data_IF_550981257232
#
_entry.id   IF_550981257232
#
_cell.length_a   1.000
_cell.length_b   1.000
_cell.length_c   1.000
_cell.angle_alpha   90.00
_cell.angle_beta   90.00
_cell.angle_gamma   90.00
#
_symmetry.space_group_name_H-M   'P 1'
#
loop_
_entity.id
_entity.type
_entity.pdbx_description
1 polymer ?
#
# COMPACT_ATOMS: atom_id res chain seq x y z
N UNK A 1 20.71 8.47 18.53
CA UNK A 1 19.36 7.32 18.55
C UNK A 1 19.54 6.21 17.74
N UNK A 2 19.56 4.84 17.74
CA UNK A 2 20.18 3.97 17.11
C UNK A 2 19.11 3.53 15.82
N UNK A 3 18.89 4.02 15.19
CA UNK A 3 17.98 4.12 13.99
C UNK A 3 18.06 2.39 13.08
N UNK A 4 17.85 1.11 14.29
CA UNK A 4 17.97 -0.17 13.54
C UNK A 4 16.32 -0.55 13.02
N UNK A 5 16.71 -1.33 11.97
CA UNK A 5 15.44 -2.20 11.50
C UNK A 5 15.62 -3.29 11.37
N UNK A 6 14.73 -3.79 11.35
CA UNK A 6 14.56 -5.91 11.07
C UNK A 6 13.91 -6.09 9.73
N UNK A 7 14.32 -6.83 9.19
CA UNK A 7 13.48 -7.45 7.98
C UNK A 7 12.82 -8.93 8.74
N UNK A 8 11.51 -9.11 8.21
CA UNK A 8 11.07 -10.50 8.00
C UNK A 8 11.23 -11.56 6.75
N UNK A 9 12.12 -12.12 6.87
CA UNK A 9 12.64 -13.13 5.52
C UNK A 9 12.24 -14.71 5.90
N UNK A 10 11.26 -15.15 5.44
CA UNK A 10 10.55 -16.52 5.47
C UNK A 10 10.49 -16.92 6.83
N UNK A 11 9.80 -16.16 7.74
CA UNK A 11 9.32 -16.24 9.15
C UNK A 11 10.50 -16.09 9.81
N UNK A 12 12.18 -15.31 9.20
CA UNK A 12 13.33 -15.28 9.97
C UNK A 12 13.09 -14.08 10.27
N UNK A 13 13.19 -13.49 11.54
CA UNK A 13 13.88 -12.18 11.64
C UNK A 13 15.19 -11.65 11.42
N UNK A 14 15.49 -11.00 10.06
CA UNK A 14 17.08 -10.20 9.95
C UNK A 14 17.25 -9.35 10.30
N UNK A 15 18.62 -9.02 10.44
CA UNK A 15 18.91 -7.36 11.34
C UNK A 15 19.75 -7.79 12.50
N UNK A 16 20.56 -6.83 12.98
CA UNK A 16 19.80 -5.34 13.06
C UNK A 16 20.63 -4.52 11.62
N UNK A 17 19.69 -3.50 10.58
CA UNK A 17 20.15 -2.80 9.63
C UNK A 17 20.00 -1.40 9.71
N UNK A 18 20.37 -0.58 9.31
CA UNK A 18 20.52 0.51 8.75
C UNK A 18 19.52 0.99 8.09
N UNK A 19 19.02 2.37 7.94
CA UNK A 19 18.01 2.68 6.98
C UNK A 19 18.61 2.27 5.63
N UNK A 20 20.30 2.78 5.61
CA UNK A 20 20.87 2.57 4.37
C UNK A 20 21.08 1.74 3.74
N UNK A 21 21.16 0.85 4.31
CA UNK A 21 21.29 -1.06 3.98
C UNK A 21 20.35 -1.41 3.94
N UNK A 22 19.07 -1.15 4.18
CA UNK A 22 18.07 -1.41 3.80
C UNK A 22 16.88 -0.88 2.20
N UNK A 23 17.90 0.32 1.98
CA UNK A 23 17.65 0.72 0.69
C UNK A 23 18.69 0.15 -0.19
N UNK A 24 20.38 -0.17 0.25
CA UNK A 24 21.18 -0.68 -0.66
C UNK A 24 20.52 -2.31 -0.80
N UNK A 25 20.09 -3.18 0.12
CA UNK A 25 19.67 -4.44 -0.17
C UNK A 25 18.03 -4.49 -1.01
N UNK A 26 17.46 -3.81 -1.79
CA UNK A 26 16.64 -3.64 -2.68
C UNK A 26 15.67 -4.30 -2.30
N UNK A 27 14.92 -3.60 -1.33
CA UNK A 27 13.60 -3.78 -0.07
C UNK A 27 12.27 -3.56 -1.66
N UNK A 28 11.55 -4.31 -1.36
CA UNK A 28 10.05 -4.12 -1.68
C UNK A 28 9.01 -3.14 -1.08
N UNK A 29 8.43 -2.95 -1.69
CA UNK A 29 7.10 -2.50 -0.94
C UNK A 29 6.13 -2.91 0.02
N UNK A 30 6.17 -4.37 -0.44
CA UNK A 30 5.64 -5.80 0.32
C UNK A 30 6.56 -6.37 1.49
N UNK A 31 8.00 -5.37 1.69
CA UNK A 31 8.87 -5.97 2.71
C UNK A 31 8.52 -5.67 4.05
N UNK A 32 8.18 -6.69 4.71
CA UNK A 32 7.56 -6.38 6.16
C UNK A 32 9.08 -5.84 7.31
N UNK A 33 9.10 -5.06 7.95
CA UNK A 33 10.11 -3.99 8.51
C UNK A 33 9.64 -3.76 9.73
N UNK A 34 10.17 -3.91 10.85
CA UNK A 34 10.22 -3.86 12.15
C UNK A 34 10.81 -1.91 12.20
N UNK A 35 10.52 -1.11 12.49
CA UNK A 35 10.98 0.14 12.76
C UNK A 35 11.22 0.46 14.14
N UNK A 36 12.20 1.28 14.35
CA UNK A 36 13.06 1.48 15.85
C UNK A 36 11.71 2.61 16.35
N UNK A 37 10.99 3.25 16.33
CA UNK A 37 10.16 3.45 16.53
C UNK A 37 8.64 2.67 17.06
N UNK A 38 8.85 1.65 16.22
CA UNK A 38 7.50 0.81 16.22
C UNK A 38 7.42 -0.54 16.33
N UNK A 39 7.22 -1.62 17.54
CA UNK A 39 7.57 -2.84 17.80
C UNK A 39 6.98 -3.82 16.86
N UNK A 40 5.67 -3.02 15.87
CA UNK A 40 5.16 -4.14 14.99
C UNK A 40 5.51 -3.80 13.89
N UNK A 41 5.59 -5.61 13.08
CA UNK A 41 5.86 -5.54 11.65
C UNK A 41 4.67 -4.99 11.08
N UNK A 42 5.39 -3.87 10.09
CA UNK A 42 4.59 -3.19 8.92
C UNK A 42 5.81 -3.16 7.82
N UNK A 43 4.33 -2.84 6.56
CA UNK A 43 4.87 -3.00 5.44
C UNK A 43 6.23 -1.87 4.92
N UNK A 44 6.93 -1.92 4.24
CA UNK A 44 8.07 -0.92 3.56
C UNK A 44 7.13 0.18 3.05
N UNK A 45 6.31 -0.09 2.24
CA UNK A 45 5.11 0.85 1.81
C UNK A 45 4.52 1.42 3.06
N UNK A 46 4.31 1.28 3.86
CA UNK A 46 3.31 2.14 5.28
C UNK A 46 4.38 2.79 5.19
N UNK A 47 5.66 2.90 5.57
CA UNK A 47 6.82 3.50 6.41
C UNK A 47 6.87 4.74 5.58
N UNK A 48 6.73 5.93 6.15
CA UNK A 48 6.72 7.16 5.18
C UNK A 48 8.16 7.66 4.61
N UNK A 49 9.31 6.91 5.79
CA UNK A 49 11.22 7.39 5.63
C UNK A 49 11.57 6.41 4.20
N UNK A 50 10.62 5.47 3.48
CA UNK A 50 10.54 4.42 2.51
C UNK A 50 9.83 5.18 0.91
N UNK A 51 9.07 6.08 1.25
CA UNK A 51 8.59 6.72 0.09
C UNK A 51 9.87 7.21 -0.87
N UNK A 52 10.39 8.08 -0.40
CA UNK A 52 11.26 8.53 -1.47
C UNK A 52 12.40 7.68 -2.11
N UNK A 53 12.66 6.76 -1.48
CA UNK A 53 13.41 5.43 -1.87
C UNK A 53 12.08 4.53 -3.07
N UNK A 54 11.43 4.76 -2.40
CA UNK A 54 9.77 3.64 -3.79
C UNK A 54 9.84 4.99 -5.13
N UNK A 55 9.33 6.01 -4.84
CA UNK A 55 9.84 7.22 -5.84
C UNK A 55 10.72 6.90 -6.57
N UNK A 56 12.17 6.73 -5.96
CA UNK A 56 13.18 6.90 -6.95
C UNK A 56 13.08 5.09 -7.99
N UNK A 57 12.97 4.66 -7.41
CA UNK A 57 12.60 3.46 -8.54
C UNK A 57 11.29 3.25 -9.08
N UNK A 58 10.66 4.41 -9.28
CA UNK A 58 9.29 4.66 -10.27
C UNK A 58 8.24 3.36 -9.50
N UNK A 59 7.99 3.44 -8.10
CA UNK A 59 7.23 3.29 -7.40
C UNK A 59 6.48 4.12 -6.99
N UNK A 60 5.20 4.38 -6.73
CA UNK A 60 4.50 5.36 -6.45
C UNK A 60 3.53 4.89 -5.42
N UNK A 61 3.68 4.87 -4.32
CA UNK A 61 2.96 4.02 -3.00
C UNK A 61 1.40 5.03 -3.20
N UNK A 62 0.28 4.29 -3.34
CA UNK A 62 -0.86 5.54 -3.81
C UNK A 62 -1.31 5.49 -2.67
N UNK A 63 -0.96 7.04 -1.86
CA UNK A 63 -1.54 7.52 -0.96
C UNK A 63 -3.51 7.63 -0.91
N UNK A 64 -3.58 7.92 0.28
CA UNK A 64 -5.27 8.32 0.33
C UNK A 64 -6.13 9.24 -0.78
N UNK A 65 -5.33 10.15 -1.04
CA UNK A 65 -5.74 10.74 -2.70
C UNK A 65 -5.52 10.27 -3.45
N UNK A 66 -4.91 9.33 -3.61
CA UNK A 66 -5.26 8.38 -5.07
C UNK A 66 -5.98 7.36 -5.23
N UNK A 67 -6.68 7.00 -3.53
CA UNK A 67 -7.85 6.23 -3.88
C UNK A 67 -9.29 6.76 -3.25
N UNK A 68 -10.13 6.31 -4.51
CA UNK A 68 -11.55 7.10 -4.11
C UNK A 68 -11.80 6.68 -2.49
N UNK A 69 -12.73 7.25 -1.76
CA UNK A 69 -13.38 7.39 -0.20
C UNK A 69 -13.62 6.65 -0.35
N UNK A 70 -14.44 5.68 0.94
CA UNK A 70 -15.42 4.43 0.75
C UNK A 70 -17.16 5.17 0.07
N UNK A 71 -17.23 6.17 0.36
CA UNK A 71 -18.35 7.15 0.24
C UNK A 71 -18.47 7.50 -1.80
N UNK A 72 -17.36 7.90 -2.21
CA UNK A 72 -17.47 7.82 -3.47
C UNK A 72 -17.61 6.31 -4.26
N UNK A 73 -16.93 5.10 -3.73
CA UNK A 73 -17.01 3.82 -3.76
C UNK A 73 -18.64 3.46 -3.85
N UNK A 74 -19.28 3.85 -2.75
CA UNK A 74 -20.74 3.63 -2.51
C UNK A 74 -21.61 4.25 -3.76
N UNK A 75 -21.23 5.56 -3.83
CA UNK A 75 -21.99 6.32 -4.87
C UNK A 75 -21.91 5.68 -6.19
N UNK A 76 -20.70 5.62 -6.56
CA UNK A 76 -20.59 4.70 -7.98
C UNK A 76 -20.84 3.65 -8.03
N UNK A 77 -21.18 2.45 -7.06
CA UNK A 77 -22.28 1.44 -7.15
C UNK A 77 -23.56 1.60 -7.35
N UNK A 78 -24.27 2.77 -6.51
CA UNK A 78 -25.55 2.93 -6.72
C UNK A 78 -25.81 3.72 -8.23
N UNK A 79 -25.42 4.03 -8.54
CA UNK A 79 -25.42 4.83 -10.21
C UNK A 79 -25.35 3.44 -11.04
N UNK A 80 -24.07 2.98 -10.82
CA UNK A 80 -24.04 1.69 -12.12
C UNK A 80 -25.20 0.59 -12.13
N UNK A 81 -25.58 0.49 -10.10
CA UNK A 81 -26.70 -0.47 -10.37
C UNK A 81 -28.34 0.43 -10.39
N UNK A 82 -28.36 1.24 -11.11
CA UNK A 82 -29.74 2.53 -11.67
C UNK A 82 -29.39 2.18 -12.91
N UNK A 83 -28.11 2.46 -13.45
CA UNK A 83 -27.85 2.46 -14.54
C UNK A 83 -28.16 0.60 -15.67
N UNK A 84 -27.90 0.01 -15.15
CA UNK A 84 -27.76 -1.59 -15.14
C UNK A 84 -29.69 -1.62 -15.11
N UNK A 85 -30.16 -1.51 -14.40
CA UNK A 85 -31.74 -1.27 -14.05
C UNK A 85 -32.40 -0.65 -15.29
N UNK A 86 -32.11 0.47 -15.64
CA UNK A 86 -33.00 1.09 -16.61
C UNK A 86 -32.20 0.02 -17.97
N UNK A 87 -31.11 -0.16 -17.84
CA UNK A 87 -30.49 -0.93 -19.06
C UNK A 87 -30.97 -1.81 -19.55
N UNK A 88 -31.62 -2.66 -18.46
CA UNK A 88 -32.22 -4.38 -18.45
C UNK A 88 -33.91 -4.26 -18.95
N UNK A 89 -34.18 -3.25 -18.40
CA UNK A 89 -35.76 -2.54 -18.33
C UNK A 89 -35.67 -2.18 -19.93
N UNK A 90 -35.00 -1.76 -20.70
CA UNK A 90 -34.97 -1.04 -22.47
C UNK A 90 -34.60 -2.59 -23.36
N UNK A 91 -33.67 -3.44 -22.99
CA UNK A 91 -33.67 -4.40 -23.40
C UNK A 91 -34.52 -5.53 -23.18
N UNK A 92 -35.19 -5.56 -21.69
CA UNK A 92 -36.05 -6.88 -21.63
C UNK A 92 -37.88 -6.57 -22.36
N UNK A 93 -37.85 -5.23 -22.57
CA UNK A 93 -39.09 -5.05 -23.40
C UNK A 93 -38.96 -5.60 -25.21
N UNK A 94 -38.10 -6.02 -25.47
CA UNK A 94 -38.09 -6.50 -27.13
C UNK A 94 -38.08 -8.51 -26.70
#
# INVERSE_FOLDING_TARGET
MINVYYTLNINEKSGPYTHAQLMDMNITTDTFIMSPLNENWQRAAELPEFYIYFETQGIYIPTRTNVASFWWRLLAYLIDYVLLIIFMAIIGEY
#
